data_IF_695305421337
#
_entry.id   IF_695305421337
#
_cell.length_a   1.000
_cell.length_b   1.000
_cell.length_c   1.000
_cell.angle_alpha   90.00
_cell.angle_beta   90.00
_cell.angle_gamma   90.00
#
_symmetry.space_group_name_H-M   'P 1'
#
loop_
_entity.id
_entity.type
_entity.pdbx_description
1 polymer ?
#
# COMPACT_ATOMS: atom_id res chain seq x y z
N UNK A 1 1.41 -32.09 -32.41
CA UNK A 1 1.76 -33.40 -32.11
C UNK A 1 1.05 -33.85 -31.09
N UNK A 2 0.05 -35.42 -30.91
CA UNK A 2 -0.47 -36.37 -31.07
C UNK A 2 0.92 -37.34 -29.77
N UNK A 3 0.92 -36.79 -28.93
CA UNK A 3 2.00 -37.79 -27.53
C UNK A 3 0.61 -38.95 -27.32
N UNK A 4 1.38 -40.44 -27.21
CA UNK A 4 0.43 -41.66 -27.11
C UNK A 4 -0.48 -41.41 -26.32
N UNK A 5 -0.23 -40.83 -25.08
CA UNK A 5 -1.09 -40.96 -23.90
C UNK A 5 -1.84 -39.71 -23.46
N UNK A 6 -0.71 -38.70 -23.55
CA UNK A 6 -1.13 -37.16 -22.92
C UNK A 6 -1.19 -35.89 -24.06
N UNK A 7 -1.91 -34.93 -24.43
CA UNK A 7 -1.26 -34.13 -25.19
C UNK A 7 -0.29 -32.96 -24.23
N UNK A 8 0.51 -32.11 -24.99
CA UNK A 8 1.39 -31.16 -24.43
C UNK A 8 0.75 -30.17 -23.44
N UNK A 9 -0.60 -29.62 -23.88
CA UNK A 9 -1.36 -28.99 -22.91
C UNK A 9 -1.48 -29.72 -21.79
N UNK A 10 -2.50 -31.17 -21.61
CA UNK A 10 -2.92 -31.54 -20.35
C UNK A 10 -1.42 -31.50 -19.81
N UNK A 11 -0.33 -32.09 -20.32
CA UNK A 11 0.99 -31.89 -19.96
C UNK A 11 1.26 -30.86 -19.00
N UNK A 12 1.27 -29.80 -19.72
CA UNK A 12 1.50 -28.39 -18.87
C UNK A 12 0.93 -27.75 -18.08
N UNK A 13 -0.87 -28.34 -17.88
CA UNK A 13 -1.40 -28.45 -16.61
C UNK A 13 -0.93 -29.37 -15.62
N UNK A 14 -0.95 -30.13 -15.49
CA UNK A 14 -0.73 -31.42 -14.79
C UNK A 14 1.12 -30.78 -13.97
N UNK A 15 2.24 -30.13 -14.91
CA UNK A 15 3.15 -29.39 -14.20
C UNK A 15 2.60 -28.17 -13.37
N UNK A 16 1.92 -27.54 -13.88
CA UNK A 16 1.35 -26.38 -12.97
C UNK A 16 0.96 -26.04 -12.16
N UNK A 17 0.30 -27.62 -11.93
CA UNK A 17 -0.03 -27.77 -10.19
C UNK A 17 0.75 -27.63 -9.16
N UNK A 18 1.95 -27.97 -9.68
CA UNK A 18 3.22 -28.41 -8.71
C UNK A 18 4.43 -27.09 -9.15
N UNK A 19 4.42 -26.60 -10.54
CA UNK A 19 5.62 -25.89 -10.11
C UNK A 19 4.97 -24.48 -10.68
N UNK A 20 4.71 -23.55 -10.58
CA UNK A 20 4.77 -21.70 -11.18
C UNK A 20 5.56 -21.40 -12.54
N UNK A 21 5.00 -20.91 -13.05
CA UNK A 21 5.35 -20.38 -14.34
C UNK A 21 6.98 -19.97 -14.11
N UNK A 22 7.36 -19.16 -12.92
CA UNK A 22 8.34 -18.29 -12.53
C UNK A 22 9.75 -19.49 -12.09
N UNK A 23 9.17 -21.01 -11.84
CA UNK A 23 10.32 -21.60 -10.96
C UNK A 23 10.45 -22.60 -12.24
N UNK A 24 9.53 -23.05 -13.46
CA UNK A 24 10.30 -23.95 -14.26
C UNK A 24 9.30 -23.23 -15.52
N UNK A 25 9.87 -22.57 -16.53
CA UNK A 25 9.45 -22.36 -17.63
C UNK A 25 9.10 -23.54 -18.56
N UNK A 26 8.07 -23.38 -19.00
CA UNK A 26 7.84 -24.62 -20.50
C UNK A 26 7.77 -23.44 -21.43
N UNK A 27 8.45 -24.54 -22.36
CA UNK A 27 8.66 -24.06 -23.89
C UNK A 27 8.27 -24.85 -24.46
N UNK A 28 6.86 -24.58 -25.58
CA UNK A 28 5.87 -25.45 -26.39
C UNK A 28 6.72 -25.28 -28.13
N UNK A 29 6.87 -26.25 -28.44
CA UNK A 29 7.25 -26.69 -29.97
C UNK A 29 5.79 -26.73 -30.81
N UNK A 30 5.67 -25.90 -31.50
CA UNK A 30 4.41 -26.01 -32.64
C UNK A 30 4.91 -26.22 -33.62
N UNK A 31 3.58 -26.97 -34.59
CA UNK A 31 3.83 -27.00 -35.99
C UNK A 31 3.78 -25.26 -36.23
N UNK A 32 3.92 -25.35 -37.53
CA UNK A 32 3.32 -23.85 -38.22
C UNK A 32 1.98 -23.27 -38.73
N UNK A 33 0.60 -24.01 -38.41
CA UNK A 33 -0.57 -23.99 -38.87
C UNK A 33 -1.54 -24.13 -38.01
N UNK A 34 -1.73 -24.07 -36.26
CA UNK A 34 -2.82 -23.46 -35.91
C UNK A 34 -2.77 -22.65 -34.30
N UNK A 35 -2.94 -21.26 -34.81
CA UNK A 35 -3.02 -20.28 -34.46
C UNK A 35 -4.14 -20.52 -32.83
N UNK A 36 -5.08 -21.56 -32.71
CA UNK A 36 -5.69 -22.11 -31.88
C UNK A 36 -4.36 -22.87 -30.75
N UNK A 37 -3.57 -23.92 -30.94
CA UNK A 37 -2.79 -24.02 -30.01
C UNK A 37 -2.13 -23.44 -29.50
N UNK A 38 -1.13 -21.99 -29.66
CA UNK A 38 -0.51 -21.46 -28.82
C UNK A 38 -1.00 -20.68 -28.06
N UNK A 39 -2.75 -20.34 -28.60
CA UNK A 39 -3.00 -19.47 -27.10
C UNK A 39 -3.57 -20.52 -26.40
N UNK A 40 -4.05 -21.44 -26.88
CA UNK A 40 -4.04 -22.81 -25.71
C UNK A 40 -2.92 -23.27 -24.39
N UNK A 41 -1.85 -23.17 -25.48
CA UNK A 41 -0.36 -23.42 -24.79
C UNK A 41 -0.36 -22.60 -23.77
N UNK A 42 -0.84 -20.75 -24.10
CA UNK A 42 -0.38 -20.01 -23.17
C UNK A 42 -1.16 -19.92 -21.65
N UNK A 43 -2.62 -20.16 -22.26
CA UNK A 43 -4.04 -20.49 -21.43
C UNK A 43 -3.32 -21.87 -20.04
N UNK A 44 -2.58 -22.83 -20.76
CA UNK A 44 -2.16 -23.86 -19.99
C UNK A 44 -0.89 -23.44 -18.77
N UNK A 45 -0.84 -22.04 -18.98
CA UNK A 45 0.40 -21.44 -18.54
C UNK A 45 1.82 -22.03 -18.94
N UNK A 46 1.97 -22.09 -20.08
CA UNK A 46 3.30 -21.86 -21.07
C UNK A 46 3.75 -20.43 -20.86
N UNK A 47 5.24 -20.56 -21.10
CA UNK A 47 6.11 -19.52 -20.93
C UNK A 47 6.45 -18.63 -22.05
N UNK A 48 6.46 -19.64 -23.42
CA UNK A 48 6.63 -19.14 -24.70
C UNK A 48 5.96 -20.77 -25.62
N UNK A 49 7.06 -20.52 -26.95
CA UNK A 49 7.04 -21.33 -28.13
C UNK A 49 7.61 -21.36 -29.07
N UNK A 50 8.13 -22.27 -29.95
CA UNK A 50 8.70 -22.02 -31.10
C UNK A 50 8.07 -22.98 -32.01
N UNK A 51 7.80 -22.39 -33.70
CA UNK A 51 7.38 -22.68 -34.43
C UNK A 51 8.26 -24.16 -35.29
N UNK A 52 7.94 -25.26 -35.87
CA UNK A 52 8.81 -26.20 -36.48
C UNK A 52 8.48 -25.29 -38.15
N UNK A 53 9.67 -25.76 -38.78
CA UNK A 53 10.98 -26.05 -38.52
C UNK A 53 11.64 -24.73 -37.93
N UNK A 54 12.49 -25.23 -36.45
CA UNK A 54 13.32 -23.83 -35.47
C UNK A 54 15.26 -24.09 -35.90
N UNK A 55 15.44 -23.06 -35.78
CA UNK A 55 16.99 -23.09 -36.08
C UNK A 55 18.16 -22.90 -34.25
N UNK A 56 18.71 -23.83 -34.30
CA UNK A 56 19.33 -23.81 -33.30
C UNK A 56 19.59 -22.69 -32.60
N UNK A 57 19.71 -21.62 -33.36
CA UNK A 57 20.33 -20.33 -32.37
C UNK A 57 18.91 -19.86 -31.75
N UNK A 58 17.69 -20.15 -32.22
CA UNK A 58 16.35 -19.90 -32.13
C UNK A 58 15.82 -20.05 -30.21
N UNK A 59 16.10 -21.66 -31.07
CA UNK A 59 15.90 -22.31 -29.56
C UNK A 59 16.94 -22.14 -28.31
N UNK A 60 18.14 -21.77 -28.75
CA UNK A 60 19.16 -21.50 -27.60
C UNK A 60 18.77 -19.91 -27.16
N UNK A 61 18.28 -19.05 -27.44
CA UNK A 61 18.09 -17.97 -27.14
C UNK A 61 17.33 -18.06 -26.35
N UNK A 62 16.00 -18.68 -26.58
CA UNK A 62 14.91 -18.44 -26.14
C UNK A 62 14.68 -19.33 -24.64
N UNK A 63 15.52 -20.45 -24.90
CA UNK A 63 15.79 -21.27 -23.34
C UNK A 63 16.86 -20.32 -22.57
N UNK A 64 17.95 -19.79 -23.07
CA UNK A 64 18.98 -18.72 -22.48
C UNK A 64 17.90 -17.86 -21.48
N UNK A 65 16.94 -17.16 -22.21
CA UNK A 65 16.31 -16.10 -21.29
C UNK A 65 15.65 -16.60 -20.59
N UNK A 66 14.79 -17.79 -20.73
CA UNK A 66 13.93 -18.14 -20.17
C UNK A 66 14.75 -18.68 -18.62
N UNK A 67 15.96 -19.44 -18.47
CA UNK A 67 16.46 -19.78 -17.42
C UNK A 67 17.14 -18.58 -16.68
N UNK A 68 17.84 -17.55 -17.51
CA UNK A 68 18.01 -16.14 -16.66
C UNK A 68 16.91 -15.77 -16.04
N UNK A 69 15.73 -15.70 -16.39
CA UNK A 69 14.63 -15.25 -15.91
C UNK A 69 14.29 -15.73 -14.50
N UNK A 70 14.35 -17.11 -14.81
CA UNK A 70 14.53 -17.90 -13.14
C UNK A 70 15.20 -17.44 -12.03
N UNK A 71 16.40 -17.32 -12.34
CA UNK A 71 17.68 -17.11 -11.90
C UNK A 71 17.80 -16.26 -11.57
N UNK A 72 17.03 -15.02 -12.15
CA UNK A 72 16.86 -13.53 -11.53
C UNK A 72 15.50 -13.25 -10.33
N UNK A 73 14.52 -14.54 -10.70
CA UNK A 73 13.47 -14.44 -9.37
C UNK A 73 14.15 -14.77 -8.52
N UNK A 74 15.09 -16.09 -8.50
CA UNK A 74 15.26 -16.74 -6.87
C UNK A 74 16.22 -16.04 -6.30
N UNK A 75 17.29 -15.50 -7.47
CA UNK A 75 18.02 -14.32 -6.22
C UNK A 75 17.88 -13.17 -6.15
N UNK A 76 16.41 -12.66 -6.65
CA UNK A 76 15.86 -11.75 -5.85
C UNK A 76 15.52 -12.08 -4.47
N UNK A 77 14.62 -12.99 -4.43
CA UNK A 77 13.81 -13.51 -3.46
C UNK A 77 14.66 -13.73 -1.79
N UNK A 78 15.73 -14.07 -2.69
CA UNK A 78 16.67 -14.67 -1.17
C UNK A 78 17.37 -13.34 -0.57
N UNK A 79 17.23 -12.51 -1.74
CA UNK A 79 17.92 -10.89 -1.17
C UNK A 79 16.96 -10.48 -0.63
N UNK A 80 15.99 -10.20 -0.46
CA UNK A 80 14.49 -10.00 -0.05
C UNK A 80 14.36 -10.34 1.31
N UNK A 81 14.75 -11.88 1.61
CA UNK A 81 14.24 -12.43 2.88
C UNK A 81 15.94 -11.94 3.70
N UNK A 82 16.59 -11.62 3.46
CA UNK A 82 18.15 -11.56 3.87
C UNK A 82 18.08 -9.87 4.42
N UNK A 83 17.30 -9.21 3.37
CA UNK A 83 17.07 -7.58 3.92
C UNK A 83 15.71 -7.52 5.02
N UNK A 84 15.08 -8.27 5.22
CA UNK A 84 13.72 -8.72 5.69
C UNK A 84 14.45 -8.99 7.18
N UNK A 85 15.54 -9.94 7.28
CA UNK A 85 16.08 -10.44 8.39
C UNK A 85 17.16 -9.26 8.99
N UNK A 86 17.97 -8.73 8.30
CA UNK A 86 18.61 -7.49 8.57
C UNK A 86 17.89 -6.96 9.12
N UNK A 87 17.01 -5.82 8.24
CA UNK A 87 15.90 -5.61 8.74
C UNK A 87 15.12 -5.26 9.98
N UNK A 88 14.61 -6.50 10.53
CA UNK A 88 13.95 -7.49 11.48
C UNK A 88 15.13 -7.55 12.99
N UNK A 89 15.99 -7.64 12.33
CA UNK A 89 17.05 -7.45 13.42
C UNK A 89 17.68 -6.29 13.80
N UNK A 90 17.92 -5.06 13.12
CA UNK A 90 17.94 -3.61 13.58
C UNK A 90 16.43 -3.09 14.17
N UNK A 91 15.34 -3.55 14.25
CA UNK A 91 13.96 -3.34 14.55
C UNK A 91 14.55 -3.85 16.63
N UNK A 92 14.87 -4.96 16.62
CA UNK A 92 15.00 -5.85 17.71
C UNK A 92 16.36 -5.29 18.18
N UNK A 93 17.20 -4.67 17.67
CA UNK A 93 17.83 -4.51 18.39
C UNK A 93 17.81 -2.60 19.23
N UNK A 94 17.13 -2.00 18.12
CA UNK A 94 16.62 -0.50 18.22
C UNK A 94 15.57 -1.04 19.72
N UNK A 95 14.56 -1.62 19.73
CA UNK A 95 13.58 -2.12 20.58
C UNK A 95 14.45 -2.21 21.86
N UNK A 96 15.55 -2.84 21.96
CA UNK A 96 15.84 -3.72 23.27
C UNK A 96 16.60 -2.47 23.73
N UNK A 97 17.04 -1.52 22.69
CA UNK A 97 18.02 -0.49 23.01
C UNK A 97 17.25 1.06 24.00
N UNK A 98 16.23 1.27 23.34
CA UNK A 98 15.38 2.09 23.72
C UNK A 98 13.94 1.84 23.80
N UNK A 99 13.34 0.63 24.02
CA UNK A 99 12.45 -0.03 24.72
C UNK A 99 11.76 -0.14 25.36
N UNK A 100 12.84 -0.04 27.01
CA UNK A 100 12.78 -0.18 28.48
C UNK A 100 12.37 1.35 28.44
N UNK A 101 12.02 2.18 28.10
CA UNK A 101 10.90 3.52 28.18
C UNK A 101 10.22 3.40 28.18
N UNK A 102 8.89 2.38 28.54
CA UNK A 102 7.41 3.26 28.45
C UNK A 102 7.14 4.02 29.27
N UNK A 103 6.78 5.39 28.59
CA UNK A 103 6.33 6.53 29.24
C UNK A 103 5.25 5.93 30.37
N UNK A 104 5.87 7.08 32.05
CA UNK A 104 4.59 5.79 33.02
C UNK A 104 3.73 6.73 32.51
N UNK A 105 1.87 6.94 33.25
CA UNK A 105 1.04 7.58 33.00
C UNK A 105 0.70 9.03 33.08
N UNK A 106 1.97 9.53 33.85
CA UNK A 106 1.88 10.96 34.25
C UNK A 106 2.64 11.20 33.04
N UNK A 107 3.32 11.05 31.97
CA UNK A 107 4.75 11.59 31.14
C UNK A 107 3.64 11.34 29.90
N UNK A 108 2.98 10.13 29.64
CA UNK A 108 1.82 10.29 28.59
C UNK A 108 1.12 10.85 28.72
N UNK A 109 -0.02 11.70 29.72
CA UNK A 109 -0.83 12.61 30.21
C UNK A 109 -0.14 13.73 29.87
N UNK A 110 0.60 14.21 30.53
CA UNK A 110 1.67 15.23 29.86
C UNK A 110 1.76 15.42 28.81
N UNK A 111 2.09 14.27 27.67
CA UNK A 111 2.17 14.42 26.02
C UNK A 111 1.01 14.33 25.57
N UNK A 112 0.31 13.90 25.50
CA UNK A 112 -1.32 14.21 25.18
C UNK A 112 -2.02 15.40 25.00
N UNK A 113 -1.57 15.91 26.33
CA UNK A 113 -1.97 17.13 26.66
C UNK A 113 -1.45 18.37 25.93
N UNK A 114 0.00 18.29 25.66
CA UNK A 114 0.87 18.85 24.78
C UNK A 114 0.43 18.80 23.32
N UNK A 115 -0.02 17.51 23.06
CA UNK A 115 -0.52 17.33 21.24
C UNK A 115 -1.74 17.91 21.20
N UNK A 116 -2.74 18.06 22.29
CA UNK A 116 -4.26 18.49 21.98
C UNK A 116 -3.77 19.88 21.93
N UNK A 117 -3.05 20.35 23.00
CA UNK A 117 -2.79 22.42 22.79
C UNK A 117 -2.45 22.28 21.13
N UNK A 118 -1.36 21.71 20.79
CA UNK A 118 -0.69 21.97 19.12
C UNK A 118 -2.05 21.44 18.45
N UNK A 119 -3.13 20.88 18.56
CA UNK A 119 -4.08 20.77 17.52
C UNK A 119 -4.86 21.42 17.62
N UNK A 120 -5.53 22.05 19.25
CA UNK A 120 -6.89 23.18 19.48
C UNK A 120 -5.98 24.44 19.19
N UNK A 121 -4.78 24.74 19.59
CA UNK A 121 -4.53 26.26 19.72
C UNK A 121 -4.31 27.02 18.62
N UNK A 122 -2.96 26.02 17.97
CA UNK A 122 -2.29 26.19 16.94
C UNK A 122 -2.02 25.91 15.78
N UNK A 123 -3.81 24.53 15.50
CA UNK A 123 -4.48 24.51 14.85
C UNK A 123 -3.22 23.75 13.67
N UNK A 124 -2.38 22.88 14.19
CA UNK A 124 -0.93 22.57 13.51
C UNK A 124 -1.35 21.20 12.32
N UNK A 125 -2.77 20.86 12.59
CA UNK A 125 -3.49 19.96 10.80
C UNK A 125 -3.63 20.34 10.06
N UNK A 126 -3.63 22.08 9.92
CA UNK A 126 -3.64 22.94 9.06
C UNK A 126 -2.74 22.56 7.64
N UNK A 127 -1.71 22.37 8.26
CA UNK A 127 -0.30 22.09 7.69
C UNK A 127 -0.45 20.64 6.60
N UNK A 128 -0.41 20.93 5.34
CA UNK A 128 -0.44 19.71 4.31
C UNK A 128 0.78 18.72 4.52
N UNK A 129 1.70 19.12 4.96
CA UNK A 129 3.10 18.40 4.76
C UNK A 129 2.99 17.98 6.78
N UNK A 130 2.15 17.67 7.55
CA UNK A 130 1.59 17.37 9.23
C UNK A 130 2.36 16.31 9.05
N UNK A 131 3.46 15.45 9.99
CA UNK A 131 3.71 14.20 10.13
C UNK A 131 3.72 14.69 11.36
N UNK A 132 4.33 12.94 11.75
CA UNK A 132 4.24 12.50 13.21
C UNK A 132 6.30 12.78 13.59
N UNK A 133 7.07 13.25 12.59
CA UNK A 133 8.09 13.50 12.64
C UNK A 133 8.03 14.96 13.10
N UNK A 134 7.02 15.92 12.56
CA UNK A 134 6.94 17.41 12.65
C UNK A 134 6.83 17.43 14.29
N UNK A 135 5.67 17.06 14.54
CA UNK A 135 5.03 16.93 15.92
C UNK A 135 6.23 16.58 17.30
N UNK A 136 6.73 15.32 17.05
CA UNK A 136 7.95 15.27 17.45
C UNK A 136 8.66 15.89 17.65
N UNK A 137 9.57 16.53 16.47
CA UNK A 137 10.28 17.36 16.66
C UNK A 137 9.93 18.54 17.31
N UNK A 138 8.55 19.45 17.26
CA UNK A 138 7.99 20.42 17.88
C UNK A 138 7.68 20.52 19.10
N UNK A 139 7.48 19.01 19.89
CA UNK A 139 7.36 19.27 21.21
C UNK A 139 8.92 18.71 22.03
N UNK A 140 9.99 18.38 21.03
CA UNK A 140 11.34 18.50 21.88
C UNK A 140 10.93 16.59 22.19
N UNK A 141 10.50 15.88 21.55
CA UNK A 141 10.54 14.38 22.05
C UNK A 141 10.64 13.57 20.54
N UNK A 142 10.54 12.17 21.17
CA UNK A 142 10.89 11.06 19.72
C UNK A 142 9.51 10.47 19.70
N UNK A 143 10.13 10.41 17.95
CA UNK A 143 8.40 9.84 17.77
C UNK A 143 8.10 8.34 17.77
N UNK A 144 8.76 7.85 18.89
CA UNK A 144 7.98 6.33 19.31
C UNK A 144 7.27 6.57 20.38
N UNK A 145 7.35 7.54 21.53
CA UNK A 145 6.87 8.55 22.58
C UNK A 145 5.29 8.59 22.27
N UNK A 146 5.46 9.45 20.88
CA UNK A 146 4.20 10.30 20.87
C UNK A 146 3.17 8.56 19.87
N UNK A 147 3.83 7.96 19.12
CA UNK A 147 3.20 6.99 18.80
C UNK A 147 2.41 6.46 19.61
N UNK A 148 2.89 5.98 20.64
CA UNK A 148 2.54 4.97 21.72
C UNK A 148 1.72 5.86 22.27
N UNK A 149 1.81 7.05 23.08
CA UNK A 149 0.71 7.62 23.14
C UNK A 149 -0.30 7.83 22.91
N UNK A 150 -0.52 7.56 21.27
CA UNK A 150 -2.35 7.77 20.07
C UNK A 150 -2.46 6.59 20.07
N UNK A 151 -1.42 5.59 20.38
CA UNK A 151 -2.05 4.44 20.42
C UNK A 151 -2.39 3.41 21.67
N UNK A 152 -1.74 3.83 22.48
CA UNK A 152 -1.97 3.18 24.03
C UNK A 152 -3.20 4.05 24.62
N UNK A 153 -3.43 5.46 24.34
CA UNK A 153 -4.40 6.05 25.12
C UNK A 153 -5.50 6.31 24.36
N UNK A 154 -5.72 7.02 22.91
CA UNK A 154 -6.52 7.18 21.98
C UNK A 154 -7.30 5.84 20.90
N UNK A 155 -6.11 4.59 20.82
CA UNK A 155 -7.05 3.91 20.15
C UNK A 155 -6.35 4.12 19.05
N UNK A 156 -6.08 5.04 18.30
CA UNK A 156 -6.02 5.53 17.56
C UNK A 156 -4.97 5.57 16.55
N UNK A 157 -4.15 5.74 15.26
CA UNK A 157 -3.16 5.77 14.51
C UNK A 157 -2.79 7.20 14.42
N UNK A 158 -1.85 8.09 13.95
CA UNK A 158 -1.84 9.34 14.18
C UNK A 158 -2.31 9.98 13.43
N UNK A 159 -2.69 9.14 11.50
CA UNK A 159 -3.30 10.08 10.77
C UNK A 159 -4.55 9.97 11.02
N UNK A 160 -5.36 8.61 11.50
CA UNK A 160 -6.67 8.95 11.74
C UNK A 160 -6.90 10.47 13.04
N UNK A 161 -6.00 10.31 14.11
CA UNK A 161 -6.10 11.36 15.21
C UNK A 161 -6.27 12.62 13.67
N UNK A 162 -5.55 12.86 13.00
CA UNK A 162 -5.04 14.57 12.62
C UNK A 162 -6.62 14.67 11.41
N UNK A 163 -6.74 13.14 10.71
CA UNK A 163 -8.13 13.42 10.20
C UNK A 163 -9.25 13.67 10.86
N UNK A 164 -9.23 13.29 12.04
CA UNK A 164 -10.34 13.35 13.01
C UNK A 164 -10.88 15.21 12.87
N UNK A 165 -9.78 15.98 13.43
CA UNK A 165 -9.42 17.28 13.29
C UNK A 165 -9.86 18.06 12.37
N UNK A 166 -9.33 17.51 11.09
CA UNK A 166 -9.71 18.03 9.62
C UNK A 166 -11.01 17.99 9.11
N UNK A 167 -11.45 16.81 9.15
CA UNK A 167 -12.98 16.50 8.83
C UNK A 167 -14.01 17.02 9.87
N UNK A 168 -13.23 17.40 11.04
CA UNK A 168 -14.68 18.20 11.57
C UNK A 168 -14.20 19.33 11.45
N UNK A 169 -13.42 20.35 11.39
CA UNK A 169 -13.51 21.30 10.83
C UNK A 169 -14.24 21.59 9.20
N UNK A 170 -14.06 20.72 8.56
CA UNK A 170 -14.68 20.97 7.10
C UNK A 170 -16.32 20.26 7.51
N UNK A 171 -16.26 19.88 8.52
CA UNK A 171 -18.38 19.57 8.85
C UNK A 171 -18.61 20.67 9.41
N UNK A 172 -17.77 21.86 9.95
CA UNK A 172 -18.48 22.84 10.80
C UNK A 172 -18.34 24.09 9.61
N UNK A 173 -17.53 24.33 8.62
CA UNK A 173 -17.06 25.01 7.72
C UNK A 173 -18.92 24.58 7.00
N UNK A 174 -19.35 23.33 6.73
CA UNK A 174 -20.09 23.03 5.45
C UNK A 174 -21.71 22.88 5.98
N UNK A 175 -21.69 23.29 7.27
CA UNK A 175 -22.90 23.80 8.16
C UNK A 175 -23.15 25.33 8.21
N UNK A 176 -21.87 25.92 8.26
CA UNK A 176 -21.66 27.71 8.23
C UNK A 176 -22.66 27.84 6.64
N UNK A 177 -23.47 29.08 7.17
CA UNK A 177 -24.63 29.72 6.24
C UNK A 177 -23.01 30.63 5.44
N UNK A 178 -22.32 31.25 6.18
CA UNK A 178 -21.95 32.32 5.29
C UNK A 178 -20.50 31.92 4.36
N UNK A 179 -20.65 30.27 4.55
CA UNK A 179 -19.78 29.45 3.21
C UNK A 179 -20.37 28.87 2.16
N UNK A 180 -21.62 28.65 2.13
CA UNK A 180 -22.56 28.36 1.11
C UNK A 180 -21.86 28.39 -0.41
N UNK A 181 -21.16 29.56 -0.63
CA UNK A 181 -20.54 29.60 -1.91
C UNK A 181 -19.27 29.10 -2.15
N UNK A 182 -18.79 28.76 -0.87
CA UNK A 182 -17.61 28.41 -0.98
C UNK A 182 -17.13 27.25 -1.33
N UNK A 183 -16.53 26.78 -1.94
CA UNK A 183 -16.31 25.13 -3.03
C UNK A 183 -15.89 24.27 -1.52
N UNK A 184 -16.58 23.27 -1.75
CA UNK A 184 -16.13 22.35 -0.75
C UNK A 184 -14.38 21.64 -1.24
N UNK A 185 -13.70 21.66 -2.01
CA UNK A 185 -12.43 21.41 -1.87
C UNK A 185 -11.38 23.03 -1.27
N UNK A 186 -12.23 23.95 -1.69
CA UNK A 186 -11.12 24.84 -1.16
C UNK A 186 -11.80 24.61 0.34
N UNK A 187 -12.83 24.65 1.02
CA UNK A 187 -12.60 24.10 2.55
C UNK A 187 -11.59 22.89 2.75
N UNK A 188 -11.65 21.97 1.90
CA UNK A 188 -10.69 20.81 2.31
C UNK A 188 -9.27 21.03 2.34
N UNK A 189 -9.07 22.18 1.10
CA UNK A 189 -8.19 22.18 1.48
C UNK A 189 -7.16 23.33 2.44
N UNK A 190 -7.86 24.60 2.55
CA UNK A 190 -7.83 25.04 4.06
C UNK A 190 -7.45 24.23 5.29
N UNK A 191 -8.39 22.81 5.26
CA UNK A 191 -7.99 21.68 6.24
C UNK A 191 -7.48 21.26 6.21
N UNK A 192 -6.29 21.35 5.46
CA UNK A 192 -4.99 20.97 5.06
C UNK A 192 -4.62 19.16 4.39
N UNK A 193 -5.73 19.23 3.79
CA UNK A 193 -5.62 17.86 2.48
C UNK A 193 -4.68 18.24 1.10
N UNK A 194 -4.31 17.37 1.16
CA UNK A 194 -3.08 17.57 -0.23
C UNK A 194 -4.04 17.13 -1.31
N UNK A 195 -4.74 16.36 -1.30
CA UNK A 195 -5.48 15.88 -2.61
C UNK A 195 -7.09 15.71 -2.53
N UNK A 196 -8.21 15.95 -3.41
CA UNK A 196 -9.28 15.55 -3.66
C UNK A 196 -9.24 13.82 -3.45
N UNK A 197 -8.57 13.37 -3.34
CA UNK A 197 -9.35 11.76 -3.55
C UNK A 197 -9.02 11.54 -1.94
N UNK A 198 -7.80 11.78 -1.33
CA UNK A 198 -7.44 12.07 -0.11
C UNK A 198 -8.34 12.63 1.37
N UNK A 199 -9.31 13.32 0.25
CA UNK A 199 -10.24 13.96 1.11
C UNK A 199 -11.23 13.29 1.43
N UNK A 200 -12.24 12.97 0.27
CA UNK A 200 -12.88 12.26 -0.38
C UNK A 200 -13.17 10.79 0.40
N UNK A 201 -11.93 9.87 0.80
CA UNK A 201 -11.94 8.76 1.53
C UNK A 201 -11.92 8.93 2.74
N UNK A 202 -11.24 10.12 3.38
CA UNK A 202 -11.14 10.17 5.01
C UNK A 202 -12.65 10.68 5.40
N UNK A 203 -12.98 11.55 4.48
CA UNK A 203 -14.43 12.02 4.83
C UNK A 203 -15.51 11.11 4.43
N UNK A 204 -15.48 10.29 4.11
CA UNK A 204 -16.52 9.47 4.04
C UNK A 204 -16.80 8.49 4.83
N UNK A 205 -14.97 8.38 5.18
CA UNK A 205 -14.64 7.40 6.28
C UNK A 205 -14.91 7.93 7.67
N UNK A 206 -15.08 8.70 8.34
CA UNK A 206 -15.25 9.26 9.47
C UNK A 206 -16.60 9.59 9.46
N UNK A 207 -17.68 10.25 8.62
CA UNK A 207 -19.25 10.58 8.41
C UNK A 207 -19.99 9.83 7.75
N UNK A 208 -19.21 8.88 7.10
CA UNK A 208 -20.16 7.78 6.47
C UNK A 208 -20.75 8.38 5.14
N UNK A 209 -20.94 9.31 4.83
CA UNK A 209 -21.66 9.97 3.94
C UNK A 209 -20.65 11.15 2.68
N UNK A 210 -20.64 11.46 1.50
CA UNK A 210 -20.09 12.26 1.00
C UNK A 210 -20.14 13.47 1.36
N UNK A 211 -19.23 14.74 1.28
CA UNK A 211 -19.25 16.00 1.34
C UNK A 211 -20.22 16.87 1.03
N UNK A 212 -20.70 16.52 -0.17
CA UNK A 212 -21.98 17.35 -0.99
C UNK A 212 -23.53 16.88 -0.61
N UNK A 213 -23.40 16.02 -0.18
CA UNK A 213 -24.45 14.75 0.39
C UNK A 213 -25.02 15.44 1.82
N UNK A 214 -23.32 15.20 2.69
CA UNK A 214 -24.31 16.19 4.03
C UNK A 214 -24.25 17.36 4.03
N UNK A 215 -23.44 18.39 3.10
CA UNK A 215 -23.76 20.08 2.93
C UNK A 215 -25.59 20.23 2.11
N UNK A 216 -25.99 19.05 1.72
CA UNK A 216 -27.25 19.09 1.57
C UNK A 216 -27.94 18.67 2.59
N UNK A 217 -27.87 17.91 3.35
CA UNK A 217 -28.34 17.79 4.93
C UNK A 217 -28.48 18.75 5.66
N UNK A 218 -27.55 19.15 5.81
CA UNK A 218 -26.93 20.26 6.72
C UNK A 218 -27.25 21.86 6.37
N UNK A 219 -27.66 22.12 5.26
CA UNK A 219 -27.99 23.38 4.17
C UNK A 219 -29.61 23.69 4.75
N UNK A 220 -30.61 23.04 5.24
CA UNK A 220 -31.71 23.25 5.12
C UNK A 220 -32.71 23.73 6.88
N UNK A 221 -32.70 25.03 7.44
CA UNK A 221 -33.09 25.92 7.48
C UNK A 221 -33.19 27.27 7.55
#
# INVERSE_FOLDING_TARGET
LLMPRMDGITLCKEVRKVHGPGSLPILFLTALSETGQVEAGFLAGGNDYITKPFSRESLLARVGFHLDTVRNCCAREELLLARVEETRALIEEYEAKYGERRLDEEQAQVLLDAVRRLMEEERIWQDPLLSMKRVARKLQMKQADLSQVLNDRLGQNFHSFVNGYRVSHVCDRLRDRADCGVTILEIAFDAGFSSKSAFHVQFKQVTGMTPSEFRKKHAKL
#
